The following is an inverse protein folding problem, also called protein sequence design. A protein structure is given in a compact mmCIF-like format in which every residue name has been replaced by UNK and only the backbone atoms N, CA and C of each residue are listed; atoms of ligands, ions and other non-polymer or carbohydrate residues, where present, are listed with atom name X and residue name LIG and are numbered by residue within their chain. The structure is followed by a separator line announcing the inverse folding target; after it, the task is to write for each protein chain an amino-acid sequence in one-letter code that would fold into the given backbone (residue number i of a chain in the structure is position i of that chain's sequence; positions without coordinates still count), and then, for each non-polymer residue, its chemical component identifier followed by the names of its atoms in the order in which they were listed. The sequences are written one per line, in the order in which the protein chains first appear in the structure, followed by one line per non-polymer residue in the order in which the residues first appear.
data_IF_015631683791
#
_entry.id   IF_015631683791
#
_cell.length_a   1.000
_cell.length_b   1.000
_cell.length_c   1.000
_cell.angle_alpha   90.00
_cell.angle_beta   90.00
_cell.angle_gamma   90.00
#
_symmetry.space_group_name_H-M   'P 1'
#
loop_
_entity.id
_entity.type
_entity.pdbx_description
1 polymer ?
#
# COMPACT_ATOMS: atom_id res chain seq x y z
N UNK A 1 17.08 34.79 57.33
CA UNK A 1 17.04 34.46 55.86
C UNK A 1 17.12 33.28 55.45
N UNK A 2 16.00 32.99 54.78
CA UNK A 2 15.44 31.61 54.28
C UNK A 2 15.95 31.08 52.78
N UNK A 3 15.77 30.00 52.91
CA UNK A 3 15.66 29.33 50.95
C UNK A 3 15.94 29.06 50.12
N UNK A 4 16.99 28.54 49.72
CA UNK A 4 16.35 27.84 48.29
C UNK A 4 17.03 26.29 48.51
N UNK A 5 15.75 25.41 47.81
CA UNK A 5 15.78 23.81 47.86
C UNK A 5 16.41 23.24 46.71
N UNK A 6 17.17 22.05 47.02
CA UNK A 6 17.27 20.84 46.22
C UNK A 6 15.94 20.73 44.98
N UNK A 7 15.93 21.48 44.16
CA UNK A 7 14.80 20.86 43.03
C UNK A 7 15.29 19.45 42.17
N UNK A 8 15.23 18.21 42.07
CA UNK A 8 15.62 17.35 41.49
C UNK A 8 14.80 17.40 39.97
N UNK A 9 15.63 17.77 38.94
CA UNK A 9 14.34 18.58 37.36
C UNK A 9 14.27 16.96 36.92
N UNK A 10 13.12 17.30 36.62
CA UNK A 10 12.06 16.08 35.78
C UNK A 10 12.56 15.56 34.76
N UNK A 11 13.21 14.48 34.94
CA UNK A 11 13.63 13.73 33.92
C UNK A 11 12.18 12.77 33.21
N UNK A 12 11.29 13.69 33.01
CA UNK A 12 10.60 13.18 31.63
C UNK A 12 11.26 12.49 30.56
N UNK A 13 11.22 10.88 31.34
CA UNK A 13 11.29 9.95 30.46
C UNK A 13 9.95 9.65 29.66
N UNK A 14 9.83 10.54 28.37
CA UNK A 14 8.26 9.97 27.57
C UNK A 14 9.24 8.38 27.18
N UNK A 15 8.55 7.57 28.34
CA UNK A 15 8.15 5.68 27.66
C UNK A 15 7.40 5.96 26.80
N UNK A 16 7.90 6.37 25.22
CA UNK A 16 6.76 5.45 23.97
C UNK A 16 6.15 4.25 24.70
N UNK A 17 4.29 4.44 25.02
CA UNK A 17 3.71 3.24 25.04
C UNK A 17 3.93 2.57 23.57
N UNK A 18 4.83 1.51 23.23
CA UNK A 18 4.30 0.67 22.27
C UNK A 18 3.12 -0.04 22.64
N UNK A 19 2.61 -0.01 21.57
CA UNK A 19 0.95 -0.10 21.17
C UNK A 19 1.05 -1.73 21.29
N UNK A 20 0.57 -2.28 22.31
CA UNK A 20 0.48 -3.59 22.66
C UNK A 20 0.34 -4.50 21.54
N UNK A 21 0.87 -4.68 20.49
CA UNK A 21 0.94 -5.82 19.09
C UNK A 21 -0.05 -6.82 19.39
N UNK A 22 -1.01 -6.60 18.99
CA UNK A 22 -1.84 -7.97 18.87
C UNK A 22 -0.93 -8.75 18.23
N UNK A 23 -1.21 -10.18 18.48
CA UNK A 23 -0.24 -11.30 18.32
C UNK A 23 0.12 -11.62 17.00
N UNK A 24 -1.14 -11.21 16.15
CA UNK A 24 -2.08 -11.65 14.90
C UNK A 24 -1.72 -9.83 13.87
N UNK A 25 -1.29 -8.67 14.57
CA UNK A 25 -1.46 -7.93 13.68
C UNK A 25 -0.01 -7.68 12.68
N UNK A 26 0.31 -7.68 11.53
CA UNK A 26 1.56 -7.58 10.86
C UNK A 26 1.48 -6.50 10.57
N UNK A 27 1.22 -4.73 11.09
CA UNK A 27 1.19 -3.30 10.95
C UNK A 27 2.47 -3.37 11.85
N UNK A 28 3.57 -2.76 10.60
CA UNK A 28 4.92 -2.39 11.28
C UNK A 28 5.28 -1.02 10.73
N UNK A 29 5.05 -0.14 12.39
CA UNK A 29 5.71 0.67 12.63
C UNK A 29 6.83 1.36 12.56
N UNK A 30 6.84 2.29 11.34
CA UNK A 30 8.11 2.84 11.17
C UNK A 30 8.12 4.72 11.23
N UNK A 31 9.13 5.08 11.92
CA UNK A 31 9.30 6.44 12.25
C UNK A 31 9.66 6.96 11.27
N UNK A 32 9.55 7.88 10.51
CA UNK A 32 10.23 8.52 8.78
C UNK A 32 10.93 9.54 9.14
N UNK A 33 12.03 9.37 8.82
CA UNK A 33 13.04 10.93 8.67
C UNK A 33 12.29 12.05 9.21
N UNK A 34 11.09 12.30 8.77
CA UNK A 34 10.53 13.30 8.79
C UNK A 34 9.54 13.72 10.19
N UNK A 35 9.80 12.18 10.94
CA UNK A 35 9.51 12.20 12.19
C UNK A 35 7.78 12.37 12.25
N UNK A 36 7.28 11.38 11.41
CA UNK A 36 6.05 11.05 11.23
C UNK A 36 5.85 9.37 11.41
N UNK A 37 4.76 8.67 12.32
CA UNK A 37 4.92 7.31 11.92
C UNK A 37 3.96 7.12 10.99
N UNK A 38 4.39 6.23 10.19
CA UNK A 38 3.93 5.31 9.21
C UNK A 38 3.84 3.65 9.53
N UNK A 39 2.60 3.86 9.14
CA UNK A 39 2.71 2.19 9.33
C UNK A 39 2.56 0.98 7.99
N UNK A 40 3.62 0.40 8.01
CA UNK A 40 3.70 -0.57 6.71
C UNK A 40 3.14 -1.67 6.99
N UNK A 41 2.65 -2.15 6.41
CA UNK A 41 2.17 -3.74 5.76
C UNK A 41 3.05 -4.66 5.07
N UNK A 42 4.16 -5.17 5.72
CA UNK A 42 4.48 -6.30 4.93
C UNK A 42 4.15 -7.39 4.15
N UNK A 43 4.53 -7.05 2.99
CA UNK A 43 3.97 -8.50 2.19
C UNK A 43 4.69 -10.14 2.57
N UNK A 44 3.97 -10.88 2.95
CA UNK A 44 4.35 -12.22 3.44
C UNK A 44 4.86 -13.11 2.17
N UNK A 45 5.29 -14.03 2.47
CA UNK A 45 5.86 -14.93 1.04
C UNK A 45 5.19 -15.49 -0.02
N UNK A 46 3.96 -15.68 -0.06
CA UNK A 46 3.07 -15.96 -0.67
C UNK A 46 2.93 -15.00 -2.29
N UNK A 47 2.25 -14.14 -1.83
CA UNK A 47 2.65 -12.90 -2.65
C UNK A 47 3.37 -12.82 -3.46
N UNK A 48 4.59 -12.30 -2.42
CA UNK A 48 6.26 -12.07 -2.97
C UNK A 48 6.60 -13.13 -4.43
N UNK A 49 6.30 -14.66 -3.76
CA UNK A 49 6.38 -15.82 -4.63
C UNK A 49 5.53 -15.38 -6.11
N UNK A 50 4.17 -14.83 -5.88
CA UNK A 50 3.13 -14.73 -7.37
C UNK A 50 3.94 -13.69 -8.02
N UNK A 51 4.07 -12.75 -7.54
CA UNK A 51 4.62 -11.33 -8.21
C UNK A 51 5.66 -11.94 -8.69
N UNK A 52 7.02 -12.94 -8.21
CA UNK A 52 7.88 -13.49 -8.89
C UNK A 52 7.74 -14.23 -9.84
N UNK A 53 6.98 -14.71 -9.76
CA UNK A 53 6.30 -15.97 -10.68
C UNK A 53 5.82 -15.66 -12.00
N UNK A 54 4.71 -14.44 -11.88
CA UNK A 54 4.63 -13.46 -13.13
C UNK A 54 5.21 -13.10 -13.78
N UNK A 55 6.85 -11.99 -12.95
CA UNK A 55 7.60 -11.45 -14.15
C UNK A 55 8.48 -12.73 -14.38
N UNK A 56 8.77 -14.01 -14.18
CA UNK A 56 9.15 -14.94 -14.63
C UNK A 56 8.52 -15.40 -15.68
N UNK A 57 7.07 -15.66 -15.80
CA UNK A 57 6.67 -15.39 -17.22
C UNK A 57 6.63 -14.72 -17.91
N UNK A 58 6.34 -13.46 -17.73
CA UNK A 58 6.60 -12.40 -18.78
C UNK A 58 8.07 -12.27 -19.07
N UNK A 59 8.78 -12.15 -18.31
CA UNK A 59 10.33 -12.71 -18.72
C UNK A 59 10.89 -13.66 -19.73
N UNK A 60 10.09 -14.79 -19.66
CA UNK A 60 10.58 -16.07 -20.46
C UNK A 60 9.31 -15.73 -21.70
N UNK A 61 8.50 -14.88 -21.49
CA UNK A 61 7.52 -15.20 -23.07
C UNK A 61 8.27 -13.98 -24.09
N UNK A 62 8.91 -13.03 -23.08
CA UNK A 62 9.90 -12.02 -24.10
C UNK A 62 10.97 -12.54 -24.68
N UNK A 63 11.83 -13.05 -23.04
CA UNK A 63 12.97 -13.86 -23.82
C UNK A 63 13.21 -14.71 -24.66
N UNK A 64 11.87 -15.81 -24.74
CA UNK A 64 11.61 -16.86 -25.94
C UNK A 64 11.23 -16.26 -27.44
N UNK A 65 10.67 -15.38 -27.32
CA UNK A 65 9.97 -14.98 -28.57
C UNK A 65 11.73 -13.76 -29.54
N UNK A 66 12.18 -13.01 -28.48
CA UNK A 66 13.67 -12.61 -28.86
C UNK A 66 14.39 -13.49 -29.48
N UNK A 67 14.81 -14.70 -28.88
CA UNK A 67 15.37 -15.78 -28.99
C UNK A 67 14.66 -16.57 -30.06
N UNK A 68 13.54 -16.25 -30.40
CA UNK A 68 12.78 -16.97 -31.81
C UNK A 68 13.63 -15.83 -33.40
N UNK A 69 13.37 -14.77 -32.85
CA UNK A 69 13.41 -13.66 -34.31
C UNK A 69 15.24 -13.63 -33.97
N UNK A 70 15.69 -13.67 -32.84
CA UNK A 70 17.36 -13.61 -33.64
C UNK A 70 18.08 -15.04 -33.44
N UNK A 71 17.21 -16.49 -33.44
CA UNK A 71 17.67 -17.42 -33.67
C UNK A 71 17.79 -17.67 -35.34
N UNK A 72 17.41 -16.85 -36.21
CA UNK A 72 17.32 -16.59 -37.41
C UNK A 72 18.38 -15.91 -38.05
N UNK A 73 19.22 -15.18 -37.64
CA UNK A 73 20.49 -14.82 -37.87
C UNK A 73 21.39 -15.74 -37.28
N UNK A 74 21.47 -16.98 -37.69
CA UNK A 74 21.81 -17.93 -36.90
C UNK A 74 23.36 -18.16 -35.56
N UNK A 75 24.33 -18.03 -35.75
CA UNK A 75 25.22 -18.06 -34.47
C UNK A 75 25.52 -16.60 -34.19
N UNK A 76 25.25 -15.19 -34.69
CA UNK A 76 25.84 -14.30 -34.30
C UNK A 76 24.14 -13.72 -33.27
N UNK A 77 22.89 -13.71 -33.95
CA UNK A 77 21.81 -13.91 -33.15
C UNK A 77 21.75 -14.92 -31.82
N UNK A 78 22.07 -16.05 -31.62
CA UNK A 78 22.83 -16.74 -30.56
C UNK A 78 23.22 -16.25 -29.41
N UNK A 79 24.27 -15.43 -29.94
CA UNK A 79 25.26 -14.58 -29.42
C UNK A 79 24.55 -13.36 -28.51
N UNK A 80 24.04 -12.61 -29.06
CA UNK A 80 23.63 -11.39 -28.88
C UNK A 80 21.93 -11.95 -28.04
N UNK A 81 21.61 -12.82 -28.26
CA UNK A 81 20.50 -13.64 -27.62
C UNK A 81 21.21 -13.66 -26.04
N UNK A 82 22.15 -14.36 -26.04
CA UNK A 82 22.99 -14.76 -24.47
C UNK A 82 23.23 -13.49 -23.79
N UNK A 83 24.00 -12.75 -24.58
CA UNK A 83 24.21 -11.43 -24.00
C UNK A 83 23.29 -10.34 -23.76
N UNK A 84 22.13 -10.32 -24.24
CA UNK A 84 20.48 -10.41 -22.94
C UNK A 84 20.19 -11.11 -22.52
N UNK A 85 20.16 -12.19 -22.82
CA UNK A 85 19.80 -13.36 -21.51
C UNK A 85 20.28 -12.75 -20.14
N UNK A 86 21.25 -12.55 -20.13
CA UNK A 86 22.17 -12.03 -19.32
C UNK A 86 22.07 -10.95 -18.52
N UNK A 87 21.78 -9.90 -19.64
CA UNK A 87 21.24 -8.44 -19.18
C UNK A 87 19.80 -8.76 -18.41
N UNK A 88 19.06 -9.14 -19.00
CA UNK A 88 17.50 -9.34 -18.65
C UNK A 88 17.60 -10.00 -17.26
N UNK A 89 18.09 -11.23 -16.80
CA UNK A 89 18.74 -12.03 -15.58
C UNK A 89 18.43 -11.06 -14.71
N UNK A 90 19.53 -10.66 -15.14
CA UNK A 90 20.53 -9.50 -13.84
C UNK A 90 19.67 -8.18 -13.89
N UNK A 91 19.64 -7.24 -14.86
CA UNK A 91 19.11 -5.83 -14.62
C UNK A 91 17.74 -6.04 -14.27
N UNK A 92 16.50 -6.64 -14.95
CA UNK A 92 15.48 -6.64 -15.10
C UNK A 92 14.88 -5.99 -13.92
N UNK A 93 15.10 -6.77 -12.70
CA UNK A 93 14.36 -6.44 -11.31
C UNK A 93 15.12 -5.28 -11.19
N UNK A 94 16.31 -4.79 -11.21
CA UNK A 94 17.08 -3.76 -10.68
C UNK A 94 16.41 -2.39 -11.24
N UNK A 95 16.19 -2.39 -12.67
CA UNK A 95 15.68 -1.40 -13.32
C UNK A 95 14.57 -1.01 -12.88
N UNK A 96 13.79 -2.19 -12.75
CA UNK A 96 12.33 -2.13 -12.86
C UNK A 96 11.96 -1.54 -11.03
N UNK A 97 12.86 -1.77 -10.55
CA UNK A 97 12.57 -1.36 -8.85
C UNK A 97 13.18 0.42 -8.75
N UNK A 98 14.04 0.89 -9.16
CA UNK A 98 14.50 1.99 -9.27
C UNK A 98 14.00 2.94 -10.30
N UNK A 99 13.54 2.37 -11.22
CA UNK A 99 12.85 3.85 -12.27
C UNK A 99 11.24 3.46 -11.98
N UNK A 100 10.83 2.34 -11.46
CA UNK A 100 9.35 2.48 -11.49
C UNK A 100 8.97 2.23 -9.50
N UNK A 101 9.50 3.04 -8.97
CA UNK A 101 8.76 3.22 -7.16
C UNK A 101 9.34 1.72 -6.90
N UNK A 102 10.06 1.26 -6.73
CA UNK A 102 10.35 -0.30 -6.27
C UNK A 102 9.11 -1.51 -6.85
N UNK A 103 8.69 -1.12 -8.16
CA UNK A 103 7.88 -2.20 -8.66
C UNK A 103 7.92 -2.83 -9.90
N UNK A 104 8.33 -3.75 -10.15
CA UNK A 104 8.10 -4.44 -11.26
C UNK A 104 6.83 -5.01 -11.52
N UNK A 105 6.71 -5.33 -13.03
CA UNK A 105 4.97 -5.91 -13.57
C UNK A 105 4.51 -6.99 -12.78
N UNK A 106 4.86 -8.15 -12.31
CA UNK A 106 4.49 -8.79 -11.46
C UNK A 106 4.08 -8.10 -9.62
N UNK A 107 5.00 -7.29 -9.14
CA UNK A 107 4.88 -6.78 -8.10
C UNK A 107 3.32 -5.62 -8.14
N UNK A 108 3.28 -5.17 -9.66
CA UNK A 108 2.32 -3.99 -9.70
C UNK A 108 1.02 -4.85 -9.38
N UNK A 109 0.75 -5.89 -10.24
CA UNK A 109 -0.18 -6.54 -10.29
C UNK A 109 -0.58 -7.30 -8.87
N UNK A 110 0.38 -7.49 -8.22
CA UNK A 110 0.06 -7.69 -6.77
C UNK A 110 -0.85 -7.19 -6.17
N UNK A 111 -0.29 -6.04 -6.60
CA UNK A 111 -0.32 -4.45 -5.44
C UNK A 111 0.84 -4.45 -4.60
N UNK A 112 2.18 -4.49 -4.79
CA UNK A 112 3.18 -5.17 -3.79
C UNK A 112 4.22 -4.04 -3.71
N UNK A 113 5.16 -2.72 -3.29
CA UNK A 113 6.20 -2.06 -3.75
C UNK A 113 7.17 -2.43 -3.03
N UNK A 114 8.64 -2.04 -2.91
CA UNK A 114 9.73 -1.97 -2.61
C UNK A 114 9.55 -0.68 -1.79
N UNK A 115 9.97 -0.59 -0.61
CA UNK A 115 10.90 0.80 0.13
C UNK A 115 11.79 0.11 0.98
N UNK A 116 12.66 1.29 1.69
CA UNK A 116 13.32 1.44 2.74
C UNK A 116 12.78 1.05 4.00
N UNK A 117 13.44 0.63 4.59
CA UNK A 117 12.67 0.26 6.64
C UNK A 117 12.32 1.24 7.08
N UNK A 118 12.74 2.47 6.50
CA UNK A 118 11.90 3.80 6.57
C UNK A 118 11.19 4.31 5.85
N UNK A 119 10.30 3.45 4.67
CA UNK A 119 9.46 3.55 3.74
C UNK A 119 9.59 4.33 2.50
N UNK A 120 11.27 4.71 2.66
CA UNK A 120 11.54 5.83 1.63
C UNK A 120 11.54 4.92 0.21
N UNK A 121 11.78 5.49 -1.06
CA UNK A 121 11.84 4.87 -2.29
C UNK A 121 12.91 4.29 -2.06
N UNK A 122 13.40 3.25 -2.90
CA UNK A 122 14.38 2.44 -2.63
C UNK A 122 15.68 2.82 -4.12
N UNK A 123 16.76 3.33 -3.82
CA UNK A 123 18.17 3.56 -4.46
C UNK A 123 18.70 2.36 -5.27
N UNK A 124 19.51 2.53 -6.03
CA UNK A 124 20.38 2.05 -6.99
C UNK A 124 21.45 0.59 -6.02
N UNK A 125 22.23 1.14 -4.97
CA UNK A 125 22.74 0.39 -4.62
C UNK A 125 22.03 -0.65 -3.17
N UNK A 126 20.77 -0.12 -2.81
CA UNK A 126 19.96 -0.86 -2.56
C UNK A 126 19.31 -2.28 -2.85
N UNK A 127 18.67 -1.56 -4.05
CA UNK A 127 18.41 -2.59 -5.27
C UNK A 127 19.28 -3.54 -5.58
N UNK A 128 20.38 -3.10 -6.01
CA UNK A 128 21.48 -4.02 -6.73
C UNK A 128 21.49 -4.98 -5.89
N UNK A 129 21.88 -4.71 -4.03
CA UNK A 129 22.39 -5.48 -3.10
C UNK A 129 21.57 -6.84 -2.85
N UNK A 130 20.14 -6.30 -2.97
CA UNK A 130 19.00 -7.35 -2.82
C UNK A 130 19.04 -8.43 -4.49
N UNK A 131 19.11 -7.50 -5.14
CA UNK A 131 18.83 -8.39 -6.30
C UNK A 131 20.33 -9.37 -6.70
N UNK A 132 20.87 -9.23 -6.37
CA UNK A 132 22.85 -9.91 -5.98
C UNK A 132 22.39 -11.28 -5.07
N UNK A 133 22.21 -10.92 -4.09
CA UNK A 133 21.90 -11.57 -2.99
C UNK A 133 20.99 -12.48 -2.96
N UNK A 134 20.12 -12.92 -4.19
CA UNK A 134 18.96 -13.54 -4.66
C UNK A 134 19.67 -14.74 -4.94
N UNK A 135 20.56 -14.76 -6.07
CA UNK A 135 21.74 -16.01 -5.94
C UNK A 135 21.81 -16.74 -4.66
N UNK A 136 21.86 -16.15 -3.45
CA UNK A 136 22.45 -16.89 -2.74
C UNK A 136 20.93 -17.61 -2.06
N UNK A 137 20.10 -16.67 -2.13
CA UNK A 137 18.42 -17.21 -1.49
C UNK A 137 18.11 -18.35 -2.67
N UNK A 138 18.72 -18.78 -3.66
CA UNK A 138 18.38 -20.11 -4.60
C UNK A 138 18.70 -21.10 -3.56
N UNK A 139 19.99 -21.05 -3.46
CA UNK A 139 21.21 -22.18 -3.07
C UNK A 139 20.08 -22.66 -1.92
N UNK A 140 20.50 -24.22 -1.50
CA UNK A 140 20.78 -25.44 -2.08
C UNK A 140 19.68 -26.08 -2.91
N UNK A 141 18.44 -25.34 -2.15
CA UNK A 141 17.09 -26.20 -2.55
C UNK A 141 16.51 -25.77 -3.32
N UNK A 142 16.63 -24.64 -4.24
CA UNK A 142 15.40 -23.69 -5.34
C UNK A 142 14.78 -22.97 -4.03
N UNK A 143 15.26 -21.69 -3.57
CA UNK A 143 15.02 -20.90 -2.82
C UNK A 143 14.70 -21.05 -1.19
N UNK A 144 15.34 -22.03 -0.72
CA UNK A 144 15.58 -22.80 0.60
C UNK A 144 15.95 -21.19 1.66
N UNK A 145 17.02 -20.46 1.06
CA UNK A 145 17.14 -19.78 2.40
C UNK A 145 16.78 -18.31 2.47
N UNK A 146 15.93 -18.25 1.18
CA UNK A 146 15.27 -17.02 0.83
C UNK A 146 13.98 -17.21 1.73
N UNK A 147 13.16 -18.63 1.24
CA UNK A 147 12.12 -19.19 2.67
C UNK A 147 12.60 -19.01 3.89
N UNK A 148 13.56 -19.55 4.65
CA UNK A 148 13.79 -19.75 5.57
C UNK A 148 14.11 -18.09 6.82
N UNK A 149 14.59 -17.52 5.71
CA UNK A 149 15.02 -16.13 6.21
C UNK A 149 13.40 -15.29 6.28
N UNK A 150 12.43 -15.66 5.04
CA UNK A 150 11.34 -15.05 5.04
C UNK A 150 10.55 -15.33 6.27
N UNK A 151 10.05 -16.68 6.58
CA UNK A 151 9.76 -16.85 7.37
C UNK A 151 10.36 -17.25 9.12
N UNK A 152 11.57 -16.90 9.30
CA UNK A 152 12.21 -16.39 10.55
C UNK A 152 12.23 -15.18 10.88
N UNK A 153 11.55 -14.34 10.14
CA UNK A 153 11.33 -12.39 10.00
C UNK A 153 10.43 -12.14 10.14
N UNK A 154 9.90 -11.48 11.62
CA UNK A 154 8.46 -10.98 11.76
C UNK A 154 7.82 -10.05 10.72
N UNK A 155 9.33 -9.40 9.78
CA UNK A 155 8.84 -8.57 8.58
C UNK A 155 8.91 -9.09 7.66
N UNK A 156 8.95 -10.34 7.44
CA UNK A 156 9.01 -11.05 6.21
C UNK A 156 10.25 -10.89 4.99
N UNK A 157 11.68 -10.65 6.16
CA UNK A 157 12.68 -9.84 5.11
C UNK A 157 13.14 -11.37 4.47
N UNK A 158 13.84 -11.07 3.09
CA UNK A 158 15.07 -12.04 2.71
C UNK A 158 16.16 -11.60 3.03
N UNK A 159 16.90 -12.53 2.93
CA UNK A 159 18.71 -12.30 3.29
C UNK A 159 19.33 -10.72 2.22
N UNK A 160 18.66 -10.65 1.31
CA UNK A 160 18.39 -9.70 0.26
C UNK A 160 18.06 -8.36 0.73
N UNK A 161 16.98 -8.76 1.21
CA UNK A 161 16.74 -7.79 2.16
C UNK A 161 16.80 -7.00 3.10
N UNK A 162 17.06 -7.91 4.31
CA UNK A 162 17.98 -7.36 5.36
C UNK A 162 18.95 -7.03 5.09
N UNK A 163 20.23 -7.30 4.01
CA UNK A 163 21.47 -6.78 3.42
C UNK A 163 21.35 -5.42 2.55
N UNK A 164 20.22 -5.39 2.52
CA UNK A 164 19.93 -4.04 1.73
C UNK A 164 19.26 -3.27 2.35
N UNK A 165 18.45 -3.17 3.89
CA UNK A 165 17.84 -2.70 4.81
C UNK A 165 16.43 -1.97 4.05
N UNK A 166 15.75 -3.27 3.59
CA UNK A 166 14.91 -2.59 2.53
C UNK A 166 13.45 -3.69 3.36
N UNK A 167 12.05 -3.56 2.52
CA UNK A 167 11.08 -4.37 2.86
C UNK A 167 10.06 -4.30 1.57
N UNK A 168 9.45 -4.94 1.90
CA UNK A 168 8.34 -5.32 0.36
C UNK A 168 7.16 -5.03 1.42
N UNK A 169 6.41 -4.13 0.87
CA UNK A 169 5.00 -3.92 1.80
C UNK A 169 4.02 -3.54 0.34
N UNK A 170 2.91 -4.00 1.50
CA UNK A 170 1.58 -3.54 0.28
C UNK A 170 1.27 -2.26 0.27
N UNK A 171 1.07 -1.78 -0.98
CA UNK A 171 0.75 -0.43 -1.19
C UNK A 171 -0.59 -0.07 -0.91
N UNK A 172 -0.66 1.00 -0.42
CA UNK A 172 -1.58 1.79 0.58
C UNK A 172 -2.54 2.03 -0.89
N UNK A 173 -3.62 1.08 -1.40
CA UNK A 173 -4.42 1.94 -1.88
C UNK A 173 -4.85 3.22 -1.30
N UNK A 174 -5.45 4.15 -2.22
CA UNK A 174 -6.03 5.85 -2.26
C UNK A 174 -6.90 5.45 -1.40
N UNK A 175 -7.93 5.89 -0.85
CA UNK A 175 -9.16 5.39 -0.32
C UNK A 175 -9.73 5.85 -1.58
N UNK A 176 -10.73 5.22 -1.75
CA UNK A 176 -11.29 5.22 -3.11
C UNK A 176 -12.89 6.57 -2.92
N UNK A 177 -13.24 7.53 -3.37
CA UNK A 177 -14.16 8.29 -3.06
C UNK A 177 -15.29 7.91 -2.84
N UNK A 178 -15.85 7.81 -1.93
CA UNK A 178 -17.45 7.20 -1.75
C UNK A 178 -18.03 7.44 -3.02
N UNK A 179 -18.62 6.26 -3.42
CA UNK A 179 -19.69 6.23 -4.52
C UNK A 179 -20.94 7.03 -4.19
N UNK A 180 -21.57 8.18 -4.01
CA UNK A 180 -22.51 8.86 -3.48
C UNK A 180 -23.67 8.86 -4.52
N UNK A 181 -24.80 9.04 -4.54
CA UNK A 181 -26.30 8.78 -5.20
C UNK A 181 -25.88 9.77 -6.47
N UNK A 182 -26.56 10.12 -7.33
CA UNK A 182 -26.23 11.68 -8.04
C UNK A 182 -27.26 12.41 -7.21
N UNK A 183 -26.82 13.38 -7.12
CA UNK A 183 -27.69 14.42 -6.36
C UNK A 183 -27.27 15.70 -6.46
N UNK A 184 -27.48 17.07 -7.03
CA UNK A 184 -26.56 18.02 -6.67
C UNK A 184 -26.46 18.79 -5.13
N UNK A 185 -25.07 19.21 -5.01
CA UNK A 185 -24.96 19.73 -4.35
C UNK A 185 -25.71 20.71 -3.39
N UNK A 186 -25.89 20.27 -2.48
CA UNK A 186 -26.78 21.67 -1.14
C UNK A 186 -26.26 21.36 -0.51
N UNK A 187 -26.31 22.82 -0.09
CA UNK A 187 -25.96 23.16 1.56
C UNK A 187 -26.72 23.34 2.87
N UNK A 188 -26.05 22.68 3.16
CA UNK A 188 -27.23 22.08 4.93
C UNK A 188 -27.66 23.32 5.56
N UNK A 189 -28.98 23.64 5.51
CA UNK A 189 -30.19 24.86 6.31
C UNK A 189 -29.11 25.28 7.61
N UNK A 190 -28.67 24.27 8.34
CA UNK A 190 -28.10 24.17 9.82
C UNK A 190 -26.60 24.02 9.84
N UNK A 191 -26.12 24.64 10.97
CA UNK A 191 -24.95 23.92 10.79
C UNK A 191 -25.07 22.32 11.64
N UNK A 192 -23.81 21.48 11.04
CA UNK A 192 -24.00 19.96 11.13
C UNK A 192 -22.29 20.01 12.14
N UNK A 193 -22.85 19.33 12.90
CA UNK A 193 -21.57 18.62 14.59
C UNK A 193 -20.85 17.56 13.25
N UNK A 194 -19.80 17.61 13.25
CA UNK A 194 -18.86 15.98 12.82
C UNK A 194 -19.35 14.73 13.14
N UNK A 195 -20.21 14.65 14.14
CA UNK A 195 -20.90 13.69 13.77
C UNK A 195 -22.46 13.49 13.00
N UNK A 196 -23.20 14.13 12.39
CA UNK A 196 -24.27 14.43 12.26
C UNK A 196 -23.54 14.42 10.51
N UNK A 197 -22.17 15.24 10.38
CA UNK A 197 -21.74 14.89 8.82
C UNK A 197 -21.27 13.91 8.63
N UNK A 198 -20.74 13.19 9.52
CA UNK A 198 -20.42 11.68 9.23
C UNK A 198 -21.72 10.91 8.96
N UNK A 199 -22.89 11.01 9.72
CA UNK A 199 -24.10 9.85 9.83
C UNK A 199 -24.73 10.38 7.85
N UNK A 200 -24.87 11.42 7.59
CA UNK A 200 -25.44 11.82 6.29
C UNK A 200 -24.17 11.37 5.29
N UNK A 201 -23.19 11.08 5.28
CA UNK A 201 -22.17 10.84 4.54
C UNK A 201 -22.68 9.21 4.28
N UNK A 202 -22.36 8.68 5.67
CA UNK A 202 -22.59 7.29 6.12
C UNK A 202 -24.08 6.73 5.03
N UNK A 203 -25.44 7.37 5.55
CA UNK A 203 -26.17 7.19 4.69
C UNK A 203 -26.22 7.22 3.23
N UNK A 204 -25.43 8.05 2.64
CA UNK A 204 -25.54 8.36 1.30
C UNK A 204 -24.37 7.24 0.81
N UNK A 205 -23.23 7.22 1.62
CA UNK A 205 -22.50 6.10 1.19
C UNK A 205 -23.05 4.45 1.20
N UNK A 206 -23.94 3.90 1.88
CA UNK A 206 -24.76 3.01 1.87
C UNK A 206 -26.21 3.08 0.79
N UNK A 207 -26.67 4.29 0.64
CA UNK A 207 -27.88 4.26 0.06
C UNK A 207 -28.10 3.31 -1.23
N UNK A 208 -27.05 2.97 -2.55
CA UNK A 208 -27.15 1.78 -3.00
C UNK A 208 -27.14 0.36 -2.51
N UNK A 209 -27.31 0.21 -1.30
CA UNK A 209 -27.34 -1.21 -0.70
C UNK A 209 -28.38 -1.46 -0.03
N UNK A 210 -29.23 -0.11 0.18
CA UNK A 210 -30.26 0.03 1.00
C UNK A 210 -31.63 -0.14 0.29
N UNK A 211 -33.29 -0.48 0.64
CA UNK A 211 -34.17 -0.52 -0.18
C UNK A 211 -34.49 0.58 -0.38
N UNK A 212 -35.84 0.58 -1.12
CA UNK A 212 -35.82 1.97 -1.71
C UNK A 212 -37.02 2.70 -0.43
N UNK A 213 -37.75 2.24 0.30
CA UNK A 213 -38.19 1.94 1.54
C UNK A 213 -37.55 1.97 3.07
N UNK A 214 -36.57 1.91 2.81
CA UNK A 214 -35.71 1.96 4.19
C UNK A 214 -34.99 3.21 3.84
N UNK A 215 -34.45 3.55 2.78
CA UNK A 215 -34.06 4.98 2.65
C UNK A 215 -35.15 6.10 2.86
N UNK A 216 -36.30 6.21 1.99
CA UNK A 216 -37.51 6.66 2.61
C UNK A 216 -37.59 6.92 4.06
N UNK A 217 -37.71 5.82 5.18
CA UNK A 217 -37.90 5.93 6.19
C UNK A 217 -36.99 6.57 6.98
N UNK A 218 -35.42 6.15 6.64
CA UNK A 218 -34.38 6.89 6.95
C UNK A 218 -34.65 8.46 6.93
N UNK A 219 -34.63 8.50 5.71
CA UNK A 219 -34.22 10.46 5.76
C UNK A 219 -35.70 10.91 6.00
N UNK A 220 -36.70 10.17 5.90
CA UNK A 220 -38.12 10.88 6.71
C UNK A 220 -37.94 11.18 8.29
N UNK A 221 -36.98 10.06 9.19
CA UNK A 221 -36.67 11.05 10.37
C UNK A 221 -36.26 12.21 10.67
N UNK A 222 -35.58 12.85 9.75
CA UNK A 222 -34.82 13.81 9.88
C UNK A 222 -35.46 15.07 8.18
N UNK A 223 -36.82 14.55 8.26
CA UNK A 223 -37.17 15.33 7.14
C UNK A 223 -37.60 16.84 7.82
N UNK A 224 -38.04 16.40 9.14
CA UNK A 224 -38.88 18.01 9.78
C UNK A 224 -37.62 19.02 9.80
N UNK A 225 -36.55 18.55 10.21
CA UNK A 225 -35.23 19.02 10.56
C UNK A 225 -34.77 19.97 9.35
N UNK A 226 -34.74 19.14 8.00
CA UNK A 226 -34.43 19.38 6.86
C UNK A 226 -35.60 20.69 6.20
N UNK A 227 -36.91 20.90 6.99
CA UNK A 227 -37.87 21.66 6.61
C UNK A 227 -38.54 21.32 5.21
N UNK A 228 -38.27 20.11 4.52
CA UNK A 228 -38.83 19.87 3.15
C UNK A 228 -39.63 18.38 3.51
N UNK A 229 -40.41 18.06 2.73
CA UNK A 229 -41.63 16.47 2.78
C UNK A 229 -40.71 15.67 2.84
N UNK A 230 -41.37 14.64 3.59
CA UNK A 230 -40.16 13.24 3.43
C UNK A 230 -40.20 12.51 2.43
N UNK A 231 -40.79 12.66 1.12
CA UNK A 231 -40.73 12.47 -0.01
C UNK A 231 -39.42 13.05 -0.83
N UNK A 232 -38.51 14.04 -0.62
CA UNK A 232 -38.14 15.14 -0.70
C UNK A 232 -36.67 14.69 0.05
N UNK A 233 -36.60 14.57 1.36
CA UNK A 233 -35.67 14.24 2.02
C UNK A 233 -34.30 13.68 1.57
N UNK A 234 -34.67 12.38 1.38
CA UNK A 234 -33.68 11.56 0.85
C UNK A 234 -32.68 12.61 -0.71
N UNK A 235 -33.99 12.93 -1.59
CA UNK A 235 -32.66 13.93 -2.35
C UNK A 235 -32.20 14.69 -1.37
N UNK A 236 -32.75 15.77 -0.78
CA UNK A 236 -32.39 16.45 0.13
C UNK A 236 -31.05 15.96 1.11
N UNK A 237 -30.53 14.94 1.58
CA UNK A 237 -29.55 14.28 2.25
C UNK A 237 -28.59 13.99 1.44
N UNK A 238 -28.64 13.17 -0.24
CA UNK A 238 -27.89 13.24 -1.02
C UNK A 238 -27.55 14.54 -1.66
N UNK A 239 -27.57 15.48 -1.56
CA UNK A 239 -27.09 16.72 -2.20
C UNK A 239 -26.24 17.55 -0.66
N UNK A 240 -26.78 17.20 0.41
CA UNK A 240 -25.93 17.67 1.45
C UNK A 240 -24.65 16.91 1.18
N UNK A 241 -24.52 15.42 1.18
CA UNK A 241 -23.58 14.54 1.20
C UNK A 241 -22.74 15.35 0.04
N UNK A 242 -23.20 15.27 -0.49
CA UNK A 242 -22.21 15.86 -2.05
C UNK A 242 -21.62 17.23 -1.52
N UNK A 243 -21.98 18.24 -0.91
CA UNK A 243 -21.72 19.15 -0.46
C UNK A 243 -20.30 18.96 0.55
N UNK A 244 -20.53 18.24 1.14
CA UNK A 244 -19.58 18.11 2.70
C UNK A 244 -18.07 17.45 2.22
N UNK A 245 -18.52 16.50 0.94
CA UNK A 245 -17.65 15.81 -0.04
C UNK A 245 -16.54 16.73 -0.70
N UNK A 246 -17.05 17.93 -1.41
CA UNK A 246 -16.85 18.95 -2.34
C UNK A 246 -16.83 18.99 -3.59
N UNK A 247 -16.11 19.82 -4.27
CA UNK A 247 -16.22 19.61 -5.60
C UNK A 247 -15.53 18.65 -6.03
N UNK A 248 -15.96 17.41 -7.24
CA UNK A 248 -14.86 16.40 -7.90
C UNK A 248 -14.03 17.40 -8.50
#
# INVERSE_FOLDING_TARGET
MPHIENSPEHATSQTSAQPSAGLLDTRYQVETPEGIDLTLRPAGLVPRALAYSIDLIIRGVVMGLMYLLLGMLGKLGMGLGTILLFLVTWWYMVLFEVLNQGRSPGKQWMGLRVVHDDGTPVGWPASLTRNLLRFVDILPMGYTFGILSCLNSPTFKRLGDIAAGTLVVYREEKPQPPILPEAEAIRAPFALSLKEQRAILGFAERANGLSKERRIELAGIIAQQLQVPAEQAEHRLNGIAHSLVGPR
#
